data_IF_550539668035
#
_entry.id   IF_550539668035
#
_cell.length_a   1.000
_cell.length_b   1.000
_cell.length_c   1.000
_cell.angle_alpha   90.00
_cell.angle_beta   90.00
_cell.angle_gamma   90.00
#
_symmetry.space_group_name_H-M   'P 1'
#
loop_
_entity.id
_entity.type
_entity.pdbx_description
1 polymer ?
#
# COMPACT_ATOMS: atom_id res chain seq x y z
N UNK A 1 -17.99 -36.61 0.90
CA UNK A 1 -18.88 -34.86 1.41
C UNK A 1 -17.40 -34.27 2.11
N UNK A 2 -17.21 -33.06 1.59
CA UNK A 2 -16.07 -32.58 1.97
C UNK A 2 -16.37 -30.68 2.43
N UNK A 3 -16.05 -30.31 3.52
CA UNK A 3 -16.49 -28.53 3.63
C UNK A 3 -15.09 -27.91 3.65
N UNK A 4 -15.40 -27.16 2.73
CA UNK A 4 -13.81 -25.77 1.97
C UNK A 4 -14.60 -24.76 3.42
N UNK A 5 -13.73 -24.42 4.18
CA UNK A 5 -13.64 -23.10 5.17
C UNK A 5 -12.34 -21.62 4.50
N UNK A 6 -12.81 -20.90 4.99
CA UNK A 6 -11.21 -19.48 5.20
C UNK A 6 -10.19 -19.89 5.99
N UNK A 7 -9.93 -20.96 6.90
CA UNK A 7 -8.61 -21.52 7.58
C UNK A 7 -9.27 -20.62 9.00
N UNK A 8 -10.13 -20.15 9.43
CA UNK A 8 -10.23 -19.19 10.35
C UNK A 8 -10.58 -20.69 11.80
N UNK A 9 -9.56 -20.06 12.75
CA UNK A 9 -9.47 -21.13 14.29
C UNK A 9 -10.61 -21.45 14.17
N UNK A 10 -11.72 -20.57 14.74
CA UNK A 10 -12.78 -21.56 15.10
C UNK A 10 -14.08 -22.12 14.04
N UNK A 11 -13.80 -21.52 13.01
CA UNK A 11 -14.69 -22.45 11.87
C UNK A 11 -14.19 -24.04 11.82
N UNK A 12 -12.88 -24.04 11.71
CA UNK A 12 -11.55 -25.26 11.40
C UNK A 12 -12.02 -26.12 12.35
N UNK A 13 -12.09 -25.83 13.56
CA UNK A 13 -12.31 -26.20 15.04
C UNK A 13 -13.76 -26.97 14.93
N UNK A 14 -14.89 -26.06 14.61
CA UNK A 14 -16.33 -26.16 14.85
C UNK A 14 -16.25 -27.74 13.16
N UNK A 15 -15.78 -27.57 12.34
CA UNK A 15 -15.75 -28.64 11.38
C UNK A 15 -15.11 -30.05 11.89
N UNK A 16 -13.70 -29.66 12.66
CA UNK A 16 -13.17 -30.64 13.13
C UNK A 16 -14.23 -31.62 14.02
N UNK A 17 -14.66 -30.65 15.17
CA UNK A 17 -15.59 -31.02 15.91
C UNK A 17 -17.24 -32.05 15.81
N UNK A 18 -17.31 -31.39 14.45
CA UNK A 18 -18.76 -32.04 13.94
C UNK A 18 -18.72 -32.95 12.66
N UNK A 19 -17.32 -32.75 12.16
CA UNK A 19 -17.33 -33.55 10.71
C UNK A 19 -15.97 -34.60 10.92
N UNK A 20 -15.03 -34.19 11.69
CA UNK A 20 -13.87 -34.85 12.27
C UNK A 20 -12.96 -34.55 10.59
N UNK A 21 -11.80 -34.46 11.08
CA UNK A 21 -10.35 -33.43 10.31
C UNK A 21 -10.16 -34.13 9.08
N UNK A 22 -10.59 -35.36 8.53
CA UNK A 22 -10.76 -35.78 6.92
C UNK A 22 -11.22 -35.24 6.40
N UNK A 23 -12.60 -34.80 6.48
CA UNK A 23 -13.52 -33.69 5.78
C UNK A 23 -13.26 -32.17 5.87
N UNK A 24 -12.39 -31.72 6.18
CA UNK A 24 -12.11 -30.48 6.15
C UNK A 24 -11.02 -30.30 5.12
N UNK A 25 -10.97 -29.09 4.34
CA UNK A 25 -10.59 -28.81 3.05
C UNK A 25 -10.18 -27.73 3.54
N UNK A 26 -8.83 -26.92 3.41
CA UNK A 26 -8.64 -25.67 3.23
C UNK A 26 -8.89 -24.74 2.21
N UNK A 27 -9.52 -23.59 2.47
CA UNK A 27 -9.90 -22.55 1.49
C UNK A 27 -8.47 -22.15 0.57
N UNK A 28 -8.10 -22.72 -0.65
CA UNK A 28 -6.78 -22.49 -1.23
C UNK A 28 -6.70 -20.77 -1.45
N UNK A 29 -7.66 -19.98 -1.96
CA UNK A 29 -7.91 -19.27 -1.70
C UNK A 29 -6.90 -18.06 -0.82
N UNK A 30 -7.76 -18.28 0.53
CA UNK A 30 -7.22 -17.69 1.84
C UNK A 30 -5.63 -18.33 1.85
N UNK A 31 -5.13 -19.38 1.47
CA UNK A 31 -3.91 -20.31 2.19
C UNK A 31 -3.02 -18.74 0.76
N UNK A 32 -3.47 -18.68 -0.20
CA UNK A 32 -2.78 -17.90 -0.99
C UNK A 32 -2.54 -16.14 -0.28
N UNK A 33 -3.38 -15.97 0.02
CA UNK A 33 -3.90 -14.60 0.61
C UNK A 33 -2.97 -14.58 1.93
N UNK A 34 -2.60 -15.50 2.89
CA UNK A 34 -1.85 -15.76 3.74
C UNK A 34 -0.32 -15.38 3.06
N UNK A 35 -0.15 -16.36 2.17
CA UNK A 35 0.94 -15.88 1.58
C UNK A 35 1.44 -14.59 1.11
N UNK A 36 0.63 -14.30 0.62
CA UNK A 36 0.85 -12.79 0.56
C UNK A 36 1.41 -11.72 1.49
N UNK A 37 0.05 -11.98 2.40
CA UNK A 37 -0.06 -11.28 3.40
C UNK A 37 1.65 -10.81 4.48
N UNK A 38 2.33 -12.44 4.44
CA UNK A 38 3.08 -12.66 5.21
C UNK A 38 4.61 -12.12 4.28
N UNK A 39 4.26 -12.17 3.10
CA UNK A 39 5.98 -11.63 2.17
C UNK A 39 5.19 -10.30 2.83
N UNK A 40 4.37 -9.25 2.69
CA UNK A 40 4.24 -7.71 2.72
C UNK A 40 4.87 -7.62 3.94
N UNK A 41 4.67 -8.90 4.83
CA UNK A 41 4.64 -8.10 6.58
C UNK A 41 6.59 -8.52 6.78
N UNK A 42 7.60 -8.82 5.73
CA UNK A 42 8.68 -9.41 6.13
C UNK A 42 9.34 -7.34 6.56
N UNK A 43 10.50 -7.49 7.33
CA UNK A 43 10.51 -6.39 7.65
C UNK A 43 10.86 -5.07 6.38
N UNK A 44 12.23 -5.86 5.85
CA UNK A 44 12.48 -4.94 4.50
C UNK A 44 11.22 -4.09 3.79
N UNK A 45 10.60 -5.37 3.35
CA UNK A 45 9.34 -5.03 2.70
C UNK A 45 7.86 -4.42 3.12
N UNK A 46 7.86 -3.99 4.45
CA UNK A 46 7.28 -3.67 5.43
C UNK A 46 6.96 -1.92 5.76
N UNK A 47 8.51 -1.65 5.80
CA UNK A 47 9.29 -0.89 5.98
C UNK A 47 9.00 0.37 5.15
N UNK A 48 8.86 0.03 3.41
CA UNK A 48 8.57 0.41 2.46
C UNK A 48 7.24 0.57 2.06
N UNK A 49 6.23 -0.33 2.43
CA UNK A 49 5.08 -0.42 2.25
C UNK A 49 4.43 1.03 3.27
N UNK A 50 4.64 0.87 4.41
CA UNK A 50 3.87 1.69 5.49
C UNK A 50 4.71 2.94 4.94
N UNK A 51 6.22 3.52 4.51
CA UNK A 51 5.97 4.95 4.11
C UNK A 51 5.46 4.93 2.94
N UNK A 52 5.24 3.93 1.69
CA UNK A 52 4.12 4.87 0.70
C UNK A 52 2.88 5.27 1.17
N UNK A 53 2.13 4.19 2.13
CA UNK A 53 1.49 4.47 2.63
C UNK A 53 1.39 6.06 4.05
N UNK A 54 2.11 6.32 4.85
CA UNK A 54 2.48 7.37 4.68
C UNK A 54 2.27 8.56 4.04
N UNK A 55 2.76 8.73 2.68
CA UNK A 55 2.91 9.64 1.92
C UNK A 55 1.61 9.97 0.99
N UNK A 56 1.21 8.80 0.77
CA UNK A 56 -0.33 8.81 0.33
C UNK A 56 -1.51 9.82 1.43
N UNK A 57 -1.57 8.94 2.98
CA UNK A 57 -2.03 9.64 4.00
C UNK A 57 -1.83 11.03 4.03
N UNK A 58 -0.70 11.81 3.84
CA UNK A 58 -0.52 13.12 3.42
C UNK A 58 -0.79 13.48 2.54
N UNK A 59 -0.80 13.23 1.41
CA UNK A 59 -1.65 13.78 0.07
C UNK A 59 -2.93 13.67 -0.26
N UNK A 60 -3.79 13.02 0.81
CA UNK A 60 -5.22 12.88 0.91
C UNK A 60 -5.28 13.86 2.72
N UNK A 61 -5.05 14.05 3.28
CA UNK A 61 -5.16 14.82 3.94
C UNK A 61 -5.03 16.92 3.92
N UNK A 62 -4.18 16.71 3.26
CA UNK A 62 -3.61 17.59 2.82
C UNK A 62 -4.65 18.34 1.64
N UNK A 63 -5.35 19.29 1.47
CA UNK A 63 -6.27 20.27 0.22
C UNK A 63 -5.39 20.54 -0.94
N UNK A 64 -4.52 21.36 -0.09
CA UNK A 64 -2.71 21.54 -1.05
C UNK A 64 -2.05 20.38 -1.71
N UNK A 65 -1.88 19.82 -1.04
CA UNK A 65 -0.87 18.74 -1.63
C UNK A 65 -2.17 17.89 -2.67
N UNK A 66 -3.36 17.89 -2.46
CA UNK A 66 -4.40 17.01 -3.87
C UNK A 66 -4.24 18.04 -4.45
N UNK A 67 -4.08 19.52 -5.07
CA UNK A 67 -3.95 20.42 -5.92
C UNK A 67 -3.42 20.39 -6.50
N UNK A 68 -1.88 21.02 -5.73
CA UNK A 68 -0.76 20.09 -6.29
C UNK A 68 -0.64 19.02 -7.49
N UNK A 69 -0.87 18.03 -6.74
CA UNK A 69 -0.98 16.39 -7.66
C UNK A 69 -1.84 16.59 -8.62
N UNK A 70 -3.25 17.30 -8.82
CA UNK A 70 -3.99 17.94 -9.95
C UNK A 70 -2.91 19.11 -11.11
N UNK A 71 -2.61 19.71 -10.73
CA UNK A 71 -1.65 20.93 -11.38
C UNK A 71 -0.67 20.25 -11.56
N UNK A 72 0.46 19.31 -11.17
CA UNK A 72 1.31 18.72 -11.64
C UNK A 72 1.12 17.86 -12.86
N UNK A 73 -0.20 17.21 -12.67
CA UNK A 73 -0.80 16.25 -13.39
C UNK A 73 -0.92 17.16 -14.85
N UNK A 74 -1.67 18.00 -14.87
CA UNK A 74 -2.48 18.68 -15.55
C UNK A 74 -0.90 19.63 -16.75
N UNK A 75 -0.09 20.37 -16.13
CA UNK A 75 1.11 20.77 -16.65
C UNK A 75 1.81 19.53 -17.22
N UNK A 76 2.10 18.08 -17.05
CA UNK A 76 2.43 17.06 -17.69
C UNK A 76 1.60 16.85 -18.92
N UNK A 77 0.16 17.43 -19.35
CA UNK A 77 -0.78 17.24 -20.35
C UNK A 77 -1.94 16.19 -19.99
N UNK A 78 -1.76 15.96 -19.18
CA UNK A 78 -3.01 15.05 -18.58
C UNK A 78 -4.11 15.59 -18.70
N UNK A 79 -4.95 15.25 -19.62
CA UNK A 79 -6.61 15.38 -19.55
C UNK A 79 -7.44 15.35 -18.34
N UNK A 80 -8.14 16.36 -17.62
CA UNK A 80 -9.06 16.31 -16.24
C UNK A 80 -9.95 15.22 -16.36
N UNK A 81 -10.30 14.25 -17.37
CA UNK A 81 -10.92 13.31 -16.68
C UNK A 81 -9.89 11.70 -16.57
N UNK A 82 -8.79 11.73 -17.08
CA UNK A 82 -7.90 10.83 -16.93
C UNK A 82 -6.86 11.26 -15.49
N UNK A 83 -6.80 12.27 -15.15
CA UNK A 83 -6.23 12.58 -13.69
C UNK A 83 -6.54 11.47 -12.46
N UNK A 84 -5.44 10.86 -12.07
CA UNK A 84 -5.35 9.87 -11.45
C UNK A 84 -5.27 10.21 -9.38
N UNK A 85 -6.29 9.86 -8.97
CA UNK A 85 -5.78 10.13 -7.14
C UNK A 85 -5.48 9.03 -6.85
N UNK A 86 -4.96 9.10 -5.63
CA UNK A 86 -4.14 8.70 -4.43
C UNK A 86 -4.95 7.25 -4.21
N UNK A 87 -5.23 6.80 -3.41
CA UNK A 87 -6.29 5.20 -2.84
C UNK A 87 -5.06 4.73 -1.89
N UNK A 88 -6.16 4.89 -0.81
CA UNK A 88 -5.63 3.87 0.49
C UNK A 88 -5.76 2.46 0.40
N UNK A 89 -4.79 1.48 0.99
CA UNK A 89 -5.16 0.17 1.02
C UNK A 89 -6.18 0.14 2.25
N UNK A 90 -7.08 -1.36 2.34
CA UNK A 90 -8.07 -1.31 3.09
C UNK A 90 -7.96 -3.09 3.97
N UNK A 91 -7.21 -2.92 5.05
CA UNK A 91 -6.94 -4.43 5.93
C UNK A 91 -7.52 -4.98 5.80
N UNK A 92 -9.37 -4.91 5.64
CA UNK A 92 -10.12 -6.34 5.81
C UNK A 92 -10.07 -7.26 3.88
N UNK A 93 -9.44 -5.96 2.68
CA UNK A 93 -9.64 -6.55 1.45
C UNK A 93 -8.51 -6.68 0.77
N UNK A 94 -7.76 -7.93 0.36
CA UNK A 94 -6.55 -8.49 0.28
C UNK A 94 -6.13 -8.23 -0.72
N UNK A 95 -6.60 -7.24 -2.11
CA UNK A 95 -5.89 -6.80 -2.95
C UNK A 95 -5.48 -5.71 -2.98
N UNK A 96 -5.94 -5.00 -1.77
CA UNK A 96 -5.83 -3.54 -1.41
C UNK A 96 -4.90 -2.76 -1.36
N UNK A 97 -4.22 -3.83 -0.89
CA UNK A 97 -2.61 -2.95 -0.79
C UNK A 97 -1.98 -2.91 -2.31
N UNK A 98 -1.74 -4.21 -3.05
CA UNK A 98 -1.24 -4.59 -4.28
C UNK A 98 -1.81 -3.36 -5.30
N UNK A 99 -2.85 -2.68 -5.51
CA UNK A 99 -4.19 -1.84 -5.89
C UNK A 99 -3.01 0.20 -5.43
N UNK A 100 -3.21 -0.14 -4.08
CA UNK A 100 -2.02 1.15 -3.29
C UNK A 100 -0.94 1.52 -3.81
N UNK A 101 -0.34 0.16 -3.84
CA UNK A 101 1.20 0.30 -4.64
C UNK A 101 1.57 0.52 -6.00
N UNK A 102 0.35 -0.29 -7.02
CA UNK A 102 0.20 0.13 -8.40
C UNK A 102 -0.01 1.37 -8.43
N UNK A 103 -0.95 2.68 -7.98
CA UNK A 103 -1.42 3.32 -8.30
C UNK A 103 -0.41 4.15 -7.52
N UNK A 104 0.16 4.11 -6.57
CA UNK A 104 1.49 4.78 -6.07
C UNK A 104 2.44 4.87 -7.08
N UNK A 105 3.36 4.30 -7.58
CA UNK A 105 4.57 3.81 -8.78
C UNK A 105 3.85 4.72 -10.25
N UNK A 106 2.68 4.40 -10.74
CA UNK A 106 1.65 5.65 -11.35
C UNK A 106 2.03 6.77 -11.53
N UNK A 107 1.83 7.20 -10.17
CA UNK A 107 1.88 8.94 -9.69
C UNK A 107 3.55 9.12 -9.02
N UNK A 108 4.17 8.30 -9.14
CA UNK A 108 5.83 8.55 -8.02
C UNK A 108 6.14 9.62 -8.26
N UNK A 109 6.29 9.75 -10.08
CA UNK A 109 7.17 11.02 -10.26
C UNK A 109 6.35 11.98 -10.03
N UNK A 110 5.15 12.48 -10.02
CA UNK A 110 4.24 13.89 -9.68
C UNK A 110 4.76 13.68 -8.39
N UNK A 111 4.62 13.10 -7.43
CA UNK A 111 4.48 12.67 -5.76
C UNK A 111 6.24 13.51 -5.70
N UNK A 112 7.08 12.97 -6.31
CA UNK A 112 8.27 13.62 -6.18
C UNK A 112 8.66 15.41 -6.38
N UNK A 113 7.91 15.18 -7.24
CA UNK A 113 7.44 16.98 -7.45
C UNK A 113 7.43 17.43 -6.87
N UNK A 114 5.89 17.47 -6.14
CA UNK A 114 5.44 17.83 -5.22
C UNK A 114 6.45 17.93 -3.88
N UNK A 115 6.63 16.62 -3.25
CA UNK A 115 7.91 16.65 -2.13
C UNK A 115 9.09 17.29 -2.47
N UNK A 116 9.47 17.63 -3.77
CA UNK A 116 11.03 18.58 -3.55
C UNK A 116 10.77 19.74 -3.52
N UNK A 117 9.00 19.93 -3.76
CA UNK A 117 8.88 21.17 -3.96
C UNK A 117 8.17 21.93 -2.14
N UNK A 118 7.84 21.27 -2.14
CA UNK A 118 7.57 21.28 -0.42
C UNK A 118 8.55 21.40 0.88
N UNK A 119 9.40 20.74 0.37
CA UNK A 119 10.96 20.80 1.31
C UNK A 119 11.37 22.03 1.30
N UNK A 120 11.25 22.82 2.42
CA UNK A 120 12.10 24.07 3.25
C UNK A 120 13.54 23.99 2.64
N UNK A 121 14.23 24.99 1.71
CA UNK A 121 15.81 24.68 1.27
C UNK A 121 16.25 24.81 2.32
N UNK A 122 16.29 25.16 3.72
CA UNK A 122 16.85 24.45 4.97
C UNK A 122 17.55 23.28 5.06
N UNK A 123 16.94 22.26 4.71
CA UNK A 123 17.26 21.10 4.72
C UNK A 123 17.99 20.22 3.61
N UNK A 124 18.19 20.99 3.06
CA UNK A 124 19.53 20.01 2.03
C UNK A 124 20.87 20.78 2.26
N UNK A 125 21.07 22.12 3.29
CA UNK A 125 22.27 22.05 3.44
C UNK A 125 22.82 21.16 4.50
N UNK A 126 21.97 20.97 6.05
CA UNK A 126 22.38 19.77 6.80
C UNK A 126 23.19 18.63 5.95
N UNK A 127 22.75 17.84 4.58
CA UNK A 127 23.46 16.64 4.46
C UNK A 127 24.30 16.78 2.96
N UNK A 128 24.76 17.88 2.81
CA UNK A 128 25.70 18.05 2.03
C UNK A 128 26.88 18.22 2.58
N UNK A 129 27.14 18.72 4.17
CA UNK A 129 28.12 19.13 4.53
C UNK A 129 28.63 17.99 5.31
N UNK A 130 27.86 16.49 5.49
CA UNK A 130 27.90 15.52 5.83
C UNK A 130 29.06 14.31 5.14
N UNK A 131 29.01 14.76 3.80
CA UNK A 131 29.62 13.80 2.82
C UNK A 131 31.11 14.34 2.29
N UNK A 132 31.33 15.43 2.94
CA UNK A 132 32.57 16.32 2.44
C UNK A 132 33.75 15.94 3.88
N UNK A 133 33.91 15.24 4.38
CA UNK A 133 34.67 14.76 5.48
C UNK A 133 34.71 13.39 5.81
N UNK A 134 35.11 12.84 4.88
CA UNK A 134 35.89 11.19 4.51
C UNK A 134 36.85 11.37 3.26
#
# INVERSE_FOLDING_TARGET
MAVVTDNGANIVKAVHDSFGKKRHIPCFAYTLNLVCENSLNSPKVNAVVVKCKEIVKWLKRSVKANDDLRNVQAAAGVAEGKMLKTILDVKTRWSSTYYKLERFIKLCSYINQILTSNIPFCYLHQHYSTRDSK
#
